data_IF_178637826560
#
_entry.id   IF_178637826560
#
_cell.length_a   1.000
_cell.length_b   1.000
_cell.length_c   1.000
_cell.angle_alpha   90.00
_cell.angle_beta   90.00
_cell.angle_gamma   90.00
#
_symmetry.space_group_name_H-M   'P 1'
#
loop_
_entity.id
_entity.type
_entity.pdbx_description
1 polymer ?
#
# COMPACT_ATOMS: atom_id res chain seq x y z
N UNK A 1 -34.67 27.29 -44.95
CA UNK A 1 -34.65 27.26 -43.89
C UNK A 1 -34.08 26.42 -42.66
N UNK A 2 -32.68 26.17 -42.54
CA UNK A 2 -32.22 24.61 -41.65
C UNK A 2 -32.32 24.98 -40.28
N UNK A 3 -33.66 24.77 -39.50
CA UNK A 3 -33.61 25.17 -38.01
C UNK A 3 -32.39 24.58 -37.17
N UNK A 4 -31.45 25.72 -37.13
CA UNK A 4 -30.78 25.02 -35.71
C UNK A 4 -31.50 24.96 -34.47
N UNK A 5 -31.26 23.62 -33.96
CA UNK A 5 -31.51 23.37 -32.93
C UNK A 5 -30.92 23.96 -31.89
N UNK A 6 -31.34 24.49 -30.87
CA UNK A 6 -30.28 25.16 -29.48
C UNK A 6 -30.59 24.05 -28.93
N UNK A 7 -30.00 22.87 -28.71
CA UNK A 7 -29.82 22.06 -27.22
C UNK A 7 -29.76 22.91 -26.07
N UNK A 8 -30.98 22.93 -25.27
CA UNK A 8 -30.89 23.67 -24.11
C UNK A 8 -29.69 23.23 -22.67
N UNK A 9 -28.71 23.56 -22.13
CA UNK A 9 -27.55 23.37 -21.51
C UNK A 9 -27.66 22.29 -20.79
N UNK A 10 -28.91 21.84 -20.29
CA UNK A 10 -29.49 20.88 -19.18
C UNK A 10 -29.34 19.57 -20.21
N UNK A 11 -29.53 19.04 -21.87
CA UNK A 11 -28.96 17.80 -21.95
C UNK A 11 -27.76 18.05 -22.90
N UNK A 12 -27.01 18.31 -23.17
CA UNK A 12 -25.90 18.71 -23.44
C UNK A 12 -25.09 17.96 -21.97
N UNK A 13 -25.43 17.86 -20.81
CA UNK A 13 -24.33 17.19 -19.74
C UNK A 13 -24.86 15.52 -19.41
N UNK A 14 -25.18 14.96 -20.59
CA UNK A 14 -26.34 13.73 -19.67
C UNK A 14 -25.13 12.76 -20.47
N UNK A 15 -24.21 13.13 -20.74
CA UNK A 15 -23.05 12.63 -21.12
C UNK A 15 -21.70 12.78 -20.39
N UNK A 16 -21.25 13.69 -19.97
CA UNK A 16 -20.62 14.33 -19.01
C UNK A 16 -20.13 14.30 -17.50
N UNK A 17 -19.22 13.86 -16.98
CA UNK A 17 -18.59 13.83 -15.91
C UNK A 17 -17.78 15.38 -15.55
N UNK A 18 -18.23 15.64 -13.95
CA UNK A 18 -17.55 17.17 -13.55
C UNK A 18 -15.92 16.85 -13.41
N UNK A 19 -15.85 17.91 -13.96
CA UNK A 19 -14.17 18.63 -14.56
C UNK A 19 -13.37 18.02 -13.25
N UNK A 20 -12.91 16.96 -12.39
CA UNK A 20 -11.56 16.87 -11.61
C UNK A 20 -10.19 17.42 -12.50
N UNK A 21 -10.08 17.69 -11.46
CA UNK A 21 -8.32 18.55 -11.34
C UNK A 21 -7.61 17.91 -10.71
N UNK A 22 -6.52 18.92 -10.98
CA UNK A 22 -5.50 18.44 -9.84
C UNK A 22 -5.33 18.87 -8.11
N UNK A 23 -6.02 20.12 -7.81
CA UNK A 23 -6.91 20.74 -7.10
C UNK A 23 -7.97 20.05 -6.23
N UNK A 24 -9.00 19.44 -7.50
CA UNK A 24 -9.41 18.33 -6.54
C UNK A 24 -8.86 17.19 -5.74
N UNK A 25 -8.48 16.36 -6.52
CA UNK A 25 -6.86 15.66 -5.73
C UNK A 25 -6.02 15.84 -4.84
N UNK A 26 -5.45 17.07 -4.61
CA UNK A 26 -4.81 17.37 -4.16
C UNK A 26 -5.69 17.90 -2.01
N UNK A 27 -7.03 18.35 -2.43
CA UNK A 27 -8.19 18.37 -1.20
C UNK A 27 -8.08 16.78 -0.87
N UNK A 28 -8.63 15.85 -1.93
CA UNK A 28 -9.28 14.76 -1.33
C UNK A 28 -8.02 14.29 -0.67
N UNK A 29 -6.79 14.19 -1.36
CA UNK A 29 -5.48 13.00 -0.60
C UNK A 29 -5.03 13.72 0.50
N UNK A 30 -4.98 15.48 0.80
CA UNK A 30 -5.24 15.86 2.03
C UNK A 30 -6.20 15.25 3.11
N UNK A 31 -7.46 14.93 2.54
CA UNK A 31 -8.23 14.15 3.59
C UNK A 31 -7.87 12.96 3.64
N UNK A 32 -7.67 12.57 3.19
CA UNK A 32 -6.74 10.70 2.89
C UNK A 32 -5.91 10.88 3.98
N UNK A 33 -4.91 12.04 4.35
CA UNK A 33 -3.35 11.94 4.66
C UNK A 33 -4.61 12.16 6.44
N UNK A 34 -5.26 12.83 6.49
CA UNK A 34 -5.86 12.86 8.17
C UNK A 34 -6.03 11.59 8.26
N UNK A 35 -7.17 10.91 7.75
CA UNK A 35 -7.46 9.63 7.77
C UNK A 35 -6.59 8.82 7.95
N UNK A 36 -5.49 7.99 7.24
CA UNK A 36 -4.17 7.43 7.52
C UNK A 36 -3.42 7.43 7.86
N UNK A 37 -3.50 9.13 9.02
CA UNK A 37 -2.41 9.35 10.25
C UNK A 37 -3.47 8.84 11.05
N UNK A 38 -4.82 9.05 11.37
CA UNK A 38 -5.65 8.26 12.28
C UNK A 38 -5.68 7.09 12.52
N UNK A 39 -5.75 6.21 11.67
CA UNK A 39 -5.59 4.91 11.32
C UNK A 39 -4.22 3.89 11.90
N UNK A 40 -2.82 4.99 11.57
CA UNK A 40 -1.63 4.84 12.18
C UNK A 40 -1.45 4.95 13.57
N UNK A 41 -1.75 6.24 14.01
CA UNK A 41 -2.22 6.66 15.37
C UNK A 41 -2.76 5.03 16.43
N UNK A 42 -4.20 4.71 15.76
CA UNK A 42 -4.85 3.64 15.55
C UNK A 42 -4.04 2.48 16.05
N UNK A 43 -3.49 2.33 15.32
CA UNK A 43 -2.62 1.00 15.08
C UNK A 43 -1.70 0.84 16.08
N UNK A 44 -1.04 2.06 16.33
CA UNK A 44 0.01 2.17 17.24
C UNK A 44 -0.62 2.36 18.67
N UNK A 45 -1.62 2.28 18.69
CA UNK A 45 -2.15 2.22 20.15
C UNK A 45 -2.05 0.76 20.54
N UNK A 46 -3.54 0.39 19.66
CA UNK A 46 -3.43 -1.69 19.68
C UNK A 46 -1.78 -2.51 19.96
N UNK A 47 -1.01 -1.31 19.50
CA UNK A 47 0.06 -2.91 19.25
C UNK A 47 1.20 -2.33 20.78
N UNK A 48 0.90 -0.88 21.11
CA UNK A 48 1.96 -0.51 22.46
C UNK A 48 0.96 -0.22 23.78
N UNK A 49 -0.92 -0.06 24.18
CA UNK A 49 -1.38 0.05 25.03
C UNK A 49 -2.07 -1.30 25.17
N UNK A 50 -1.62 -2.39 26.35
CA UNK A 50 -2.07 -3.00 26.71
C UNK A 50 -3.65 -2.77 27.04
N UNK A 51 -4.77 -3.39 26.84
CA UNK A 51 -6.04 -3.61 26.82
C UNK A 51 -6.44 -1.93 26.95
N UNK A 52 -7.03 -2.00 25.89
CA UNK A 52 -7.86 -0.83 25.16
C UNK A 52 -9.55 -0.89 25.88
N UNK A 53 -9.75 -1.08 26.83
CA UNK A 53 -11.10 -1.20 27.31
C UNK A 53 -12.69 -0.81 27.03
N UNK A 54 -12.22 0.23 25.62
CA UNK A 54 -13.85 0.90 25.02
C UNK A 54 -13.22 1.51 23.78
N UNK A 55 -14.16 1.06 22.64
CA UNK A 55 -14.23 1.86 21.75
C UNK A 55 -14.11 2.74 21.46
N UNK A 56 -14.56 3.66 21.94
CA UNK A 56 -14.20 5.16 22.13
C UNK A 56 -12.92 5.69 22.53
N UNK A 57 -11.45 5.86 22.00
CA UNK A 57 -10.67 6.19 21.72
C UNK A 57 -10.52 7.70 21.69
N UNK A 58 -9.23 8.04 21.94
CA UNK A 58 -9.18 9.58 21.28
C UNK A 58 -8.57 9.15 19.86
N UNK A 59 -7.69 8.14 19.85
CA UNK A 59 -7.16 7.47 18.62
C UNK A 59 -8.11 7.48 17.03
N UNK A 60 -9.55 6.65 17.80
CA UNK A 60 -10.46 6.87 17.27
C UNK A 60 -10.90 8.12 16.79
N UNK A 61 -10.99 8.84 17.51
CA UNK A 61 -11.86 10.34 17.16
C UNK A 61 -10.94 10.45 16.01
N UNK A 62 -9.40 10.63 16.00
CA UNK A 62 -8.72 11.25 14.96
C UNK A 62 -9.15 10.55 13.59
N UNK A 63 -9.21 9.44 13.47
CA UNK A 63 -9.70 8.27 12.21
C UNK A 63 -10.78 8.58 11.77
N UNK A 64 -12.17 8.56 12.65
CA UNK A 64 -13.14 9.11 12.29
C UNK A 64 -13.77 10.37 11.93
N UNK A 65 -13.01 11.36 12.50
CA UNK A 65 -12.77 12.74 12.03
C UNK A 65 -12.37 13.02 10.66
N UNK A 66 -11.25 12.23 10.55
CA UNK A 66 -10.79 12.54 9.18
C UNK A 66 -11.48 11.66 7.90
N UNK A 67 -12.15 10.85 8.32
CA UNK A 67 -13.09 9.82 7.43
C UNK A 67 -14.00 10.87 7.25
N UNK A 68 -14.84 11.59 8.61
CA UNK A 68 -15.89 12.81 8.40
C UNK A 68 -15.55 13.51 7.45
N UNK A 69 -14.33 14.02 7.65
CA UNK A 69 -14.06 15.41 6.97
C UNK A 69 -14.15 14.90 4.95
N UNK A 70 -13.66 14.30 4.92
CA UNK A 70 -13.59 13.39 3.68
C UNK A 70 -15.01 13.16 3.17
N UNK A 71 -15.82 12.30 4.27
CA UNK A 71 -17.35 11.88 3.26
C UNK A 71 -18.17 13.35 3.31
N UNK A 72 -18.15 14.35 3.93
CA UNK A 72 -18.58 15.55 3.58
C UNK A 72 -18.17 15.91 2.74
N UNK A 73 -16.80 16.74 2.56
CA UNK A 73 -16.46 16.98 1.06
C UNK A 73 -16.96 16.35 0.02
N UNK A 74 -16.54 14.02 -0.24
CA UNK A 74 -17.40 14.39 -1.47
C UNK A 74 -18.66 14.32 -1.35
N UNK A 75 -19.66 14.15 -0.47
CA UNK A 75 -21.22 14.24 -0.20
C UNK A 75 -21.49 15.96 -0.74
N UNK A 76 -20.96 16.72 -0.41
CA UNK A 76 -20.84 18.29 -0.91
C UNK A 76 -20.53 18.26 -2.22
N UNK A 77 -19.86 17.79 -2.90
CA UNK A 77 -19.37 18.09 -4.10
C UNK A 77 -20.18 16.94 -4.85
N UNK A 78 -21.06 15.88 -4.83
CA UNK A 78 -22.08 14.95 -5.25
C UNK A 78 -23.46 15.92 -4.87
N UNK A 79 -24.08 16.49 -3.70
CA UNK A 79 -25.27 17.49 -4.37
C UNK A 79 -24.92 18.79 -5.47
N UNK A 80 -24.13 19.21 -4.74
CA UNK A 80 -23.58 20.54 -5.92
C UNK A 80 -23.53 20.04 -7.04
N UNK A 81 -22.95 18.94 -7.34
CA UNK A 81 -23.21 18.48 -8.87
C UNK A 81 -24.13 17.84 -9.40
N UNK A 82 -25.22 17.52 -8.35
CA UNK A 82 -26.26 17.14 -8.72
C UNK A 82 -27.37 18.13 -9.01
N UNK A 83 -27.61 19.10 -7.80
CA UNK A 83 -27.99 20.43 -8.25
C UNK A 83 -27.50 20.69 -9.88
N UNK A 84 -26.40 20.69 -10.23
CA UNK A 84 -26.39 21.25 -11.42
C UNK A 84 -26.86 20.21 -12.65
N UNK A 85 -27.40 19.16 -12.47
CA UNK A 85 -28.34 18.40 -13.61
C UNK A 85 -27.13 17.27 -13.73
N UNK A 86 -26.13 16.63 -12.90
CA UNK A 86 -25.33 15.49 -13.10
C UNK A 86 -25.91 14.42 -13.08
N UNK A 87 -26.37 13.52 -13.39
CA UNK A 87 -26.69 11.91 -12.94
C UNK A 87 -25.93 11.28 -11.82
N UNK A 88 -26.65 10.95 -11.15
CA UNK A 88 -25.71 10.36 -9.66
C UNK A 88 -24.96 9.83 -9.69
N UNK A 89 -24.61 8.67 -10.46
CA UNK A 89 -23.78 8.14 -11.14
C UNK A 89 -22.32 8.08 -11.58
N UNK A 90 -22.73 9.91 -12.22
CA UNK A 90 -21.60 11.01 -12.70
C UNK A 90 -21.69 11.65 -12.41
N UNK A 91 -22.44 12.19 -10.74
CA UNK A 91 -21.58 13.65 -9.79
C UNK A 91 -20.60 13.94 -9.21
N UNK A 92 -20.06 12.89 -8.90
CA UNK A 92 -18.46 13.03 -8.47
C UNK A 92 -17.49 12.95 -10.22
N UNK A 93 -16.17 13.55 -9.92
CA UNK A 93 -15.36 13.53 -11.02
C UNK A 93 -14.83 12.32 -11.02
N UNK A 94 -14.18 12.33 -12.23
CA UNK A 94 -14.02 10.54 -12.89
C UNK A 94 -12.86 10.11 -11.83
N UNK A 95 -12.79 8.76 -11.79
CA UNK A 95 -12.01 7.95 -10.59
C UNK A 95 -12.44 8.06 -8.80
N UNK A 96 -12.98 8.95 -8.26
CA UNK A 96 -14.41 8.83 -7.35
C UNK A 96 -15.14 8.39 -7.18
N UNK A 97 -15.93 7.52 -8.37
CA UNK A 97 -17.14 6.43 -7.82
C UNK A 97 -17.26 5.68 -7.21
N UNK A 98 -15.33 4.83 -6.76
CA UNK A 98 -15.36 4.01 -5.93
C UNK A 98 -15.19 4.71 -4.91
N UNK A 99 -14.58 5.66 -4.74
CA UNK A 99 -14.10 6.65 -3.01
C UNK A 99 -15.62 6.61 -2.59
N UNK A 100 -17.09 7.08 -3.23
CA UNK A 100 -17.94 7.09 -2.84
C UNK A 100 -18.81 6.13 -2.24
N UNK A 101 -18.46 4.97 -2.87
CA UNK A 101 -18.73 3.39 -2.58
C UNK A 101 -18.39 3.40 -1.33
N UNK A 102 -16.81 3.42 -1.49
CA UNK A 102 -15.61 3.46 -0.55
C UNK A 102 -16.55 3.69 0.89
N UNK A 103 -17.01 5.30 0.82
CA UNK A 103 -17.56 5.82 1.84
C UNK A 103 -18.47 5.36 2.68
N UNK A 104 -19.68 4.33 1.88
CA UNK A 104 -20.94 4.22 1.99
C UNK A 104 -20.59 2.37 2.65
N UNK A 105 -19.27 1.87 2.24
CA UNK A 105 -18.93 0.53 2.55
C UNK A 105 -18.24 0.69 4.38
N UNK A 106 -17.67 1.91 4.06
CA UNK A 106 -16.81 2.71 5.74
C UNK A 106 -17.92 2.56 6.91
N UNK A 107 -19.20 3.41 6.73
CA UNK A 107 -20.04 3.59 6.99
C UNK A 107 -20.42 2.11 8.01
N UNK A 108 -20.96 1.24 7.23
CA UNK A 108 -21.79 0.19 7.31
C UNK A 108 -20.43 -0.74 8.21
N UNK A 109 -19.08 -0.52 8.21
CA UNK A 109 -17.84 -1.37 8.42
C UNK A 109 -17.97 -0.60 10.17
N UNK A 110 -17.78 0.81 9.95
CA UNK A 110 -17.53 1.48 11.80
C UNK A 110 -19.15 1.07 12.11
N UNK A 111 -20.34 1.05 11.70
CA UNK A 111 -21.47 0.45 12.72
C UNK A 111 -21.27 -0.71 13.09
N UNK A 112 -21.34 -1.67 12.41
CA UNK A 112 -20.70 -2.94 12.22
C UNK A 112 -19.79 -3.45 13.30
N UNK A 113 -18.56 -2.64 13.44
CA UNK A 113 -17.75 -2.76 14.11
C UNK A 113 -18.16 -2.18 15.65
N UNK A 114 -18.74 -1.23 15.96
CA UNK A 114 -19.12 -1.00 17.22
C UNK A 114 -20.26 -1.78 17.96
N UNK A 115 -20.84 -2.57 16.65
CA UNK A 115 -21.67 -3.53 17.18
C UNK A 115 -20.91 -4.82 17.47
N UNK A 116 -20.26 -5.07 16.48
CA UNK A 116 -19.03 -6.11 16.93
C UNK A 116 -18.32 -6.86 18.31
N UNK A 117 -18.38 -5.16 18.86
CA UNK A 117 -17.34 -5.00 19.66
C UNK A 117 -18.24 -4.62 21.57
N UNK A 118 -19.91 -4.49 21.21
CA UNK A 118 -20.71 -5.13 21.90
C UNK A 118 -21.34 -6.35 21.94
N UNK A 119 -21.36 -6.87 21.01
CA UNK A 119 -21.79 -8.57 21.21
C UNK A 119 -20.44 -8.96 21.82
N UNK A 120 -18.94 -9.56 21.05
CA UNK A 120 -17.78 -10.24 21.02
C UNK A 120 -16.97 -9.86 21.81
N UNK A 121 -16.66 -8.33 22.53
CA UNK A 121 -15.74 -7.32 23.31
C UNK A 121 -14.54 -7.39 21.82
N UNK A 122 -13.61 -6.38 22.90
CA UNK A 122 -12.32 -6.01 22.07
C UNK A 122 -11.37 -6.42 21.22
N UNK A 123 -11.03 -6.99 20.57
CA UNK A 123 -10.56 -8.06 19.83
C UNK A 123 -8.76 -7.32 19.89
N UNK A 124 -8.43 -8.46 20.17
CA UNK A 124 -6.57 -8.21 20.35
C UNK A 124 -5.76 -8.64 19.37
N UNK A 125 -4.30 -8.57 18.99
CA UNK A 125 -3.29 -9.22 18.29
C UNK A 125 -3.92 -9.17 16.78
N UNK A 126 -3.92 -10.55 16.03
CA UNK A 126 -4.41 -11.28 15.29
C UNK A 126 -5.75 -11.16 14.89
N UNK A 127 -6.59 -10.82 15.58
CA UNK A 127 -7.91 -10.57 15.60
C UNK A 127 -8.87 -9.16 15.34
N UNK A 128 -7.95 -8.09 15.94
CA UNK A 128 -8.17 -6.51 15.85
C UNK A 128 -7.60 -6.88 14.52
N UNK A 129 -7.05 -7.64 13.17
CA UNK A 129 -7.02 -7.21 11.91
C UNK A 129 -7.40 -8.10 11.27
N UNK A 130 -7.76 -9.62 11.32
CA UNK A 130 -8.83 -10.27 10.63
C UNK A 130 -10.23 -10.05 10.86
N UNK A 131 -10.88 -9.67 11.98
CA UNK A 131 -12.15 -9.48 12.01
C UNK A 131 -12.78 -8.89 10.88
N UNK A 132 -13.86 -9.63 10.66
CA UNK A 132 -15.34 -8.84 9.43
C UNK A 132 -15.54 -7.60 9.52
N UNK A 133 -15.28 -6.92 10.29
CA UNK A 133 -15.55 -5.50 10.51
C UNK A 133 -14.57 -4.71 10.33
N UNK A 134 -13.10 -4.97 10.27
CA UNK A 134 -12.10 -4.25 10.16
C UNK A 134 -11.71 -4.84 8.64
N UNK A 135 -11.86 -5.59 8.11
CA UNK A 135 -11.95 -6.69 6.85
C UNK A 135 -12.97 -5.32 6.08
N UNK A 136 -14.38 -4.79 6.55
CA UNK A 136 -15.10 -4.14 5.77
C UNK A 136 -14.02 -2.71 5.95
N UNK A 137 -14.10 -2.34 6.91
CA UNK A 137 -13.04 -0.82 7.19
C UNK A 137 -12.07 -0.81 5.95
N UNK A 138 -11.42 -1.87 5.92
CA UNK A 138 -10.12 -1.99 5.35
C UNK A 138 -10.52 -1.95 3.98
N UNK A 139 -11.70 -2.62 3.11
CA UNK A 139 -12.24 -2.34 1.40
C UNK A 139 -12.34 -1.32 1.47
N UNK A 140 -13.29 -0.30 2.57
CA UNK A 140 -13.82 0.59 2.50
C UNK A 140 -12.85 2.11 2.22
N UNK A 141 -12.21 2.07 3.06
CA UNK A 141 -10.46 2.64 2.82
C UNK A 141 -9.84 2.50 1.31
N UNK A 142 -9.81 1.41 1.01
CA UNK A 142 -8.85 1.29 0.03
C UNK A 142 -9.38 1.51 -1.28
N UNK A 143 -11.00 1.39 -1.41
CA UNK A 143 -11.56 1.80 -2.40
C UNK A 143 -11.53 3.83 -2.16
N UNK A 144 -11.71 4.32 -1.19
CA UNK A 144 -11.95 5.62 -1.13
C UNK A 144 -10.18 6.49 -1.32
N UNK A 145 -9.50 5.52 -0.27
CA UNK A 145 -8.23 6.25 -0.91
C UNK A 145 -6.71 6.01 -2.10
N UNK A 146 -7.87 5.32 -2.92
CA UNK A 146 -7.58 5.08 -4.38
C UNK A 146 -7.88 6.23 -5.47
N UNK A 147 -8.92 6.90 -4.60
CA UNK A 147 -9.34 7.83 -5.73
C UNK A 147 -8.30 8.44 -6.76
N UNK A 148 -7.49 9.22 -6.09
CA UNK A 148 -6.40 10.14 -7.15
C UNK A 148 -5.55 8.95 -7.61
N UNK A 149 -5.33 7.98 -7.72
CA UNK A 149 -4.46 6.88 -8.34
C UNK A 149 -5.61 6.37 -9.34
N UNK A 150 -6.86 6.50 -9.69
CA UNK A 150 -7.62 5.84 -10.31
C UNK A 150 -8.03 7.03 -11.39
N UNK A 151 -8.15 8.30 -10.73
CA UNK A 151 -8.52 9.91 -11.29
C UNK A 151 -6.84 9.99 -12.25
N UNK A 152 -5.87 10.24 -11.30
CA UNK A 152 -4.98 9.93 -12.75
C UNK A 152 -4.70 9.17 -13.27
N UNK A 153 -5.38 7.51 -13.85
CA UNK A 153 -4.78 6.61 -14.26
C UNK A 153 -5.66 7.17 -15.94
N UNK A 154 -6.65 7.71 -15.46
CA UNK A 154 -7.66 8.10 -16.41
C UNK A 154 -7.87 9.64 -17.26
N UNK A 155 -6.44 10.18 -16.75
CA UNK A 155 -5.84 11.09 -17.11
C UNK A 155 -5.13 11.35 -18.27
N UNK A 156 -5.53 11.98 -19.51
CA UNK A 156 -3.89 11.74 -20.80
C UNK A 156 -2.48 11.84 -20.18
N UNK A 157 -1.89 11.74 -20.53
CA UNK A 157 -0.49 11.90 -19.85
C UNK A 157 -0.21 12.89 -20.31
N UNK A 158 0.23 13.99 -19.17
CA UNK A 158 1.01 15.25 -19.45
C UNK A 158 2.19 15.19 -20.46
N UNK A 159 2.23 15.92 -21.51
CA UNK A 159 3.73 16.57 -22.05
C UNK A 159 4.51 16.42 -21.35
N UNK A 160 4.34 17.37 -20.12
CA UNK A 160 5.36 17.40 -19.18
C UNK A 160 4.98 17.02 -17.66
N UNK A 161 5.14 16.49 -17.06
CA UNK A 161 5.04 15.52 -15.88
C UNK A 161 5.65 16.38 -14.56
N UNK A 162 4.62 17.01 -14.24
CA UNK A 162 4.96 18.03 -12.94
C UNK A 162 5.00 17.00 -11.50
N UNK A 163 5.72 17.34 -10.57
CA UNK A 163 5.94 16.78 -9.11
C UNK A 163 3.76 17.26 -8.55
N UNK A 164 3.50 18.31 -8.77
CA UNK A 164 2.35 18.74 -8.32
C UNK A 164 1.05 18.14 -8.62
N UNK A 165 1.40 17.46 -10.36
CA UNK A 165 0.04 16.87 -10.81
C UNK A 165 -0.01 15.24 -10.14
N UNK A 166 1.20 14.65 -9.94
CA UNK A 166 1.76 13.21 -9.81
C UNK A 166 1.25 12.96 -8.19
N UNK A 167 2.18 13.83 -7.69
CA UNK A 167 2.14 13.90 -6.16
C UNK A 167 0.72 13.02 -5.40
N UNK A 168 -0.32 13.73 -5.69
CA UNK A 168 -1.81 13.03 -5.06
C UNK A 168 -1.93 11.22 -5.42
N UNK A 169 -1.49 11.03 -6.29
CA UNK A 169 -1.44 9.24 -7.05
C UNK A 169 -0.45 8.79 -6.82
N UNK A 170 0.93 9.74 -6.25
CA UNK A 170 2.06 8.95 -5.39
C UNK A 170 1.67 8.91 -3.93
N UNK A 171 1.26 9.66 -3.63
CA UNK A 171 0.45 9.24 -2.07
C UNK A 171 -0.83 8.64 -1.92
N UNK A 172 -1.53 8.90 -3.09
CA UNK A 172 -2.85 7.41 -3.16
C UNK A 172 -2.02 6.19 -3.16
N UNK A 173 -1.36 5.55 -4.07
CA UNK A 173 -0.44 4.58 -4.17
C UNK A 173 0.15 4.18 -2.44
N UNK A 174 0.53 5.16 -2.27
CA UNK A 174 1.28 5.07 -1.09
C UNK A 174 0.15 4.34 0.58
N UNK A 175 -0.74 5.51 0.42
CA UNK A 175 -1.94 4.76 1.32
C UNK A 175 -2.41 3.44 1.10
N UNK A 176 -2.78 2.52 -0.48
CA UNK A 176 -2.71 1.71 -0.81
C UNK A 176 -1.95 0.39 -0.26
N UNK A 177 -0.64 0.72 -0.14
CA UNK A 177 0.33 -0.07 -0.21
C UNK A 177 0.00 -0.23 1.63
N UNK A 178 0.52 1.29 1.88
CA UNK A 178 0.04 1.27 3.29
C UNK A 178 -1.11 0.45 4.20
N UNK A 179 -2.38 0.34 3.50
CA UNK A 179 -3.14 -0.39 3.48
C UNK A 179 -3.02 -1.81 3.83
N UNK A 180 -2.87 -2.69 2.94
CA UNK A 180 -2.34 -3.75 2.21
C UNK A 180 -0.79 -4.09 3.47
N UNK A 181 -0.17 -3.63 3.86
CA UNK A 181 1.03 -3.84 4.82
C UNK A 181 0.30 -3.49 6.50
N UNK A 182 -0.32 -1.97 6.66
CA UNK A 182 -1.13 -2.53 7.76
C UNK A 182 -2.06 -3.95 8.26
N UNK A 183 -2.57 -3.60 7.22
CA UNK A 183 -3.70 -5.22 7.16
C UNK A 183 -2.98 -6.42 7.63
N UNK A 184 -1.41 -6.55 7.14
CA UNK A 184 -0.71 -7.63 7.33
C UNK A 184 0.73 -7.75 7.84
N UNK A 185 0.39 -6.72 9.01
CA UNK A 185 1.73 -5.91 9.95
C UNK A 185 2.21 -7.14 10.71
N UNK A 186 1.54 -8.25 10.87
CA UNK A 186 1.90 -9.62 11.86
C UNK A 186 2.90 -10.23 10.66
N UNK A 187 2.74 -10.07 9.10
CA UNK A 187 3.71 -10.68 8.75
C UNK A 187 4.67 -9.51 7.92
N UNK A 188 5.21 -8.47 8.77
CA UNK A 188 5.78 -7.42 7.97
C UNK A 188 7.09 -7.14 8.51
N UNK A 189 8.48 -7.47 7.58
CA UNK A 189 9.53 -7.49 8.14
C UNK A 189 10.55 -6.59 9.03
N UNK A 190 10.06 -4.99 8.60
CA UNK A 190 10.12 -3.89 8.80
C UNK A 190 9.77 -3.65 10.62
N UNK A 191 8.42 -4.43 10.44
CA UNK A 191 7.90 -4.64 12.32
C UNK A 191 8.34 -5.38 12.43
N UNK A 192 8.49 -6.45 12.23
CA UNK A 192 9.28 -7.71 12.91
C UNK A 192 10.46 -8.49 12.41
N UNK A 193 11.56 -8.14 12.96
CA UNK A 193 12.70 -8.15 12.16
C UNK A 193 12.86 -9.93 12.45
N UNK A 194 13.04 -10.74 12.32
CA UNK A 194 12.86 -12.25 12.76
C UNK A 194 13.88 -12.68 12.27
N UNK A 195 15.07 -11.82 11.12
CA UNK A 195 16.52 -11.99 11.13
C UNK A 195 17.22 -12.30 12.06
N UNK A 196 16.72 -10.73 12.52
CA UNK A 196 17.92 -9.97 13.69
C UNK A 196 18.41 -10.60 14.47
N UNK A 197 19.63 -10.83 15.06
CA UNK A 197 19.80 -11.60 16.50
C UNK A 197 19.50 -11.62 17.71
N UNK A 198 18.73 -10.64 17.84
CA UNK A 198 18.38 -10.43 19.31
C UNK A 198 17.20 -11.22 19.20
N UNK A 199 16.29 -11.47 17.89
CA UNK A 199 15.11 -12.65 18.24
C UNK A 199 15.84 -13.62 17.76
N UNK A 200 16.77 -14.48 18.22
CA UNK A 200 17.47 -15.70 17.96
C UNK A 200 16.59 -16.57 19.41
N UNK A 201 16.01 -17.79 18.89
CA UNK A 201 15.26 -18.06 19.83
C UNK A 201 16.22 -19.33 20.89
N UNK A 202 16.71 -18.44 21.79
CA UNK A 202 18.09 -19.11 23.30
C UNK A 202 17.37 -20.01 24.15
N UNK A 203 17.59 -20.81 24.49
CA UNK A 203 16.95 -21.83 25.62
C UNK A 203 17.36 -20.99 26.41
N UNK A 204 17.98 -19.82 27.42
CA UNK A 204 17.58 -19.19 28.02
C UNK A 204 16.51 -18.67 28.64
N UNK A 205 15.64 -18.60 28.25
CA UNK A 205 13.85 -18.06 28.29
C UNK A 205 13.16 -19.41 28.57
N UNK A 206 13.67 -20.68 28.18
CA UNK A 206 12.91 -21.82 28.53
C UNK A 206 13.54 -22.91 29.76
N UNK A 207 13.09 -22.98 30.55
CA UNK A 207 13.40 -24.00 31.56
C UNK A 207 13.38 -25.50 30.98
N UNK A 208 14.72 -26.13 30.74
CA UNK A 208 14.87 -26.34 29.71
C UNK A 208 13.63 -26.98 28.40
N UNK A 209 13.59 -26.74 27.59
CA UNK A 209 12.65 -27.22 26.58
C UNK A 209 13.55 -28.35 25.69
N UNK A 210 13.12 -29.59 25.26
CA UNK A 210 13.34 -30.65 24.93
C UNK A 210 13.99 -29.85 23.55
N UNK A 211 15.81 -30.53 23.20
CA UNK A 211 16.43 -30.05 22.09
C UNK A 211 15.79 -30.28 20.66
N UNK A 212 14.90 -30.91 20.48
CA UNK A 212 13.56 -30.88 19.04
C UNK A 212 13.32 -29.66 19.50
N UNK A 213 12.55 -29.34 20.43
CA UNK A 213 11.41 -28.15 20.35
C UNK A 213 12.03 -26.80 20.19
N UNK A 214 12.85 -26.62 20.58
CA UNK A 214 14.19 -25.39 20.10
C UNK A 214 14.90 -25.45 18.59
N UNK A 215 15.04 -26.55 18.00
CA UNK A 215 14.88 -26.77 16.25
C UNK A 215 13.88 -26.53 15.44
N UNK A 216 12.55 -26.75 16.09
CA UNK A 216 11.17 -26.52 15.41
C UNK A 216 10.86 -25.17 15.93
N UNK A 217 11.41 -23.93 16.97
CA UNK A 217 11.11 -22.82 16.66
C UNK A 217 11.78 -22.06 16.24
N UNK A 218 12.95 -22.83 15.99
CA UNK A 218 13.96 -21.94 14.87
C UNK A 218 13.69 -21.88 13.51
N UNK A 219 12.87 -23.34 13.05
CA UNK A 219 12.43 -23.67 12.04
C UNK A 219 11.46 -22.66 11.41
N UNK A 220 10.25 -22.43 12.83
CA UNK A 220 9.01 -22.08 12.39
C UNK A 220 9.26 -20.57 12.19
N UNK A 221 10.28 -19.62 13.18
CA UNK A 221 9.75 -18.60 13.06
C UNK A 221 11.38 -17.82 11.60
N UNK A 222 12.02 -18.80 11.19
CA UNK A 222 12.73 -18.52 9.86
C UNK A 222 11.33 -18.66 8.92
N UNK A 223 10.70 -19.73 8.98
CA UNK A 223 9.42 -20.27 7.61
C UNK A 223 8.46 -18.87 8.02
N UNK A 224 8.47 -18.13 8.89
CA UNK A 224 7.49 -16.87 9.07
C UNK A 224 8.32 -15.46 8.48
N UNK A 225 9.53 -15.25 8.79
CA UNK A 225 9.84 -14.54 8.72
C UNK A 225 10.37 -14.37 6.85
N UNK A 226 10.39 -16.21 6.06
CA UNK A 226 10.61 -15.89 5.21
C UNK A 226 9.32 -15.80 4.23
N UNK A 227 8.72 -16.20 4.55
CA UNK A 227 7.07 -15.93 4.52
C UNK A 227 6.91 -14.17 4.46
N UNK A 228 6.78 -13.94 5.10
CA UNK A 228 6.74 -12.26 5.53
C UNK A 228 7.78 -11.43 4.24
N UNK A 229 8.46 -11.57 3.90
CA UNK A 229 9.72 -10.76 2.94
C UNK A 229 9.08 -11.38 1.84
N UNK A 230 8.65 -12.73 1.17
CA UNK A 230 7.73 -13.11 0.15
C UNK A 230 6.96 -12.34 -0.10
N UNK A 231 5.37 -12.31 0.87
CA UNK A 231 4.49 -11.41 0.90
C UNK A 231 4.27 -10.31 0.95
N UNK A 232 5.69 -9.50 1.45
CA UNK A 232 5.33 -8.12 1.45
C UNK A 232 6.13 -7.61 0.19
N UNK A 233 6.98 -8.31 -0.31
CA UNK A 233 7.38 -8.41 -1.91
C UNK A 233 6.29 -7.81 -2.99
N UNK A 234 5.48 -9.61 -3.25
CA UNK A 234 4.26 -9.54 -3.31
C UNK A 234 3.62 -8.25 -3.58
N UNK A 235 3.04 -7.62 -2.60
CA UNK A 235 2.41 -6.72 -2.35
C UNK A 235 2.91 -5.21 -2.89
N UNK A 236 4.07 -5.18 -2.56
CA UNK A 236 5.67 -3.96 -2.68
C UNK A 236 5.06 -4.19 -4.50
N UNK A 237 5.76 -5.14 -5.13
CA UNK A 237 5.53 -5.09 -6.53
C UNK A 237 4.89 -5.48 -7.32
N UNK A 238 3.92 -5.76 -6.79
CA UNK A 238 2.34 -6.21 -6.99
C UNK A 238 2.06 -4.65 -7.92
N UNK A 239 1.77 -3.50 -6.75
CA UNK A 239 1.71 -2.23 -6.68
C UNK A 239 2.68 -1.28 -7.50
N UNK A 240 3.45 -1.77 -7.52
CA UNK A 240 4.81 -1.16 -8.44
C UNK A 240 4.52 -1.36 -9.56
N UNK A 241 4.59 -2.46 -9.94
CA UNK A 241 4.40 -2.84 -11.47
C UNK A 241 3.37 -2.82 -11.95
N UNK A 242 2.11 -2.18 -11.31
CA UNK A 242 0.94 -1.41 -11.65
C UNK A 242 1.31 -0.40 -12.11
N UNK A 243 1.83 0.68 -11.77
CA UNK A 243 2.12 2.08 -11.94
C UNK A 243 3.14 2.32 -12.89
N UNK A 244 4.25 1.53 -12.60
CA UNK A 244 5.58 1.14 -14.10
C UNK A 244 4.84 0.64 -15.32
N UNK A 245 3.85 -0.44 -15.29
CA UNK A 245 3.02 -0.81 -16.47
C UNK A 245 2.49 0.56 -16.87
N UNK A 246 1.91 1.43 -16.42
CA UNK A 246 1.19 2.41 -16.94
C UNK A 246 1.68 3.86 -17.28
N UNK A 247 2.94 3.93 -16.66
CA UNK A 247 4.20 5.20 -16.70
C UNK A 247 4.90 4.86 -17.06
N UNK A 248 5.83 4.00 -16.72
CA UNK A 248 7.24 3.61 -17.61
C UNK A 248 7.86 4.28 -16.38
N UNK A 249 8.66 4.87 -16.84
CA UNK A 249 10.27 5.31 -17.29
C UNK A 249 9.56 7.38 -16.92
N UNK A 250 8.36 7.13 -16.63
CA UNK A 250 7.48 8.99 -16.62
C UNK A 250 7.27 9.57 -15.45
N UNK A 251 7.43 8.26 -14.40
CA UNK A 251 7.37 8.66 -13.42
C UNK A 251 8.42 9.90 -12.75
N UNK A 252 7.80 10.20 -11.77
CA UNK A 252 9.04 10.94 -11.34
C UNK A 252 10.17 10.84 -10.27
N UNK A 253 11.31 11.32 -10.37
CA UNK A 253 12.80 10.89 -10.04
C UNK A 253 12.13 10.85 -8.65
N UNK A 254 12.50 9.71 -7.69
CA UNK A 254 12.30 10.30 -6.36
C UNK A 254 10.65 9.47 -5.50
N UNK A 255 9.47 9.44 -6.41
CA UNK A 255 8.43 8.36 -6.87
C UNK A 255 8.34 7.24 -5.59
N UNK A 256 9.41 6.24 -6.02
CA UNK A 256 9.48 5.69 -5.49
C UNK A 256 10.05 5.22 -4.13
N UNK A 257 10.76 6.32 -3.86
CA UNK A 257 11.46 6.68 -2.68
C UNK A 257 10.50 7.28 -1.97
N UNK A 258 9.55 7.85 -2.28
CA UNK A 258 8.28 8.30 -1.24
C UNK A 258 7.65 7.48 -0.91
N UNK A 259 6.82 6.11 -2.20
CA UNK A 259 6.22 5.19 -1.52
C UNK A 259 7.05 4.58 -0.78
N UNK A 260 8.42 4.09 -0.77
CA UNK A 260 9.22 2.87 0.02
C UNK A 260 9.25 3.81 1.13
N UNK A 261 9.89 5.24 1.28
CA UNK A 261 9.96 5.61 2.82
C UNK A 261 8.45 6.20 3.36
N UNK A 262 7.80 6.24 3.08
CA UNK A 262 6.40 6.73 3.94
C UNK A 262 5.63 5.44 4.59
N UNK A 263 6.02 4.89 3.57
CA UNK A 263 5.49 3.12 4.04
C UNK A 263 6.08 2.49 5.45
N UNK A 264 7.33 2.76 4.82
CA UNK A 264 8.56 1.97 5.90
C UNK A 264 8.49 2.97 7.20
N UNK A 265 8.24 4.00 6.92
CA UNK A 265 7.84 5.39 8.51
C UNK A 265 6.74 4.76 9.15
N UNK A 266 5.58 4.60 8.28
CA UNK A 266 4.50 3.79 9.30
C UNK A 266 4.80 2.71 9.48
N UNK A 267 5.03 2.01 9.40
CA UNK A 267 5.17 0.54 9.49
C UNK A 267 5.98 0.50 10.73
N UNK A 268 7.46 1.01 10.71
CA UNK A 268 8.43 1.05 11.72
C UNK A 268 7.92 2.28 12.93
N UNK A 269 6.74 3.42 12.79
CA UNK A 269 6.08 4.20 13.79
C UNK A 269 5.14 2.71 14.80
N UNK A 270 4.62 2.18 14.17
CA UNK A 270 3.71 0.98 15.02
C UNK A 270 4.64 -0.37 15.51
N UNK A 271 5.81 -0.38 15.54
CA UNK A 271 6.32 -1.64 15.57
C UNK A 271 6.51 -1.29 17.10
N UNK A 272 6.25 -2.65 17.72
CA UNK A 272 5.79 -2.76 19.51
C UNK A 272 7.19 -3.05 19.65
N UNK A 273 8.46 -3.04 19.17
CA UNK A 273 9.46 -3.55 19.90
C UNK A 273 10.41 -2.48 19.97
N UNK A 274 10.32 -1.51 21.27
CA UNK A 274 11.36 -0.31 21.60
C UNK A 274 12.58 -0.48 21.56
N UNK A 275 13.22 -1.83 21.11
CA UNK A 275 14.28 -2.07 21.12
C UNK A 275 14.38 -3.45 19.95
N UNK A 276 14.03 -2.64 18.59
CA UNK A 276 14.49 -3.25 17.41
C UNK A 276 15.71 -3.10 17.56
N UNK A 277 16.60 -4.40 17.40
CA UNK A 277 18.02 -4.39 17.75
C UNK A 277 18.74 -3.30 16.85
N UNK A 278 18.35 -3.00 15.77
CA UNK A 278 18.88 -2.02 14.56
C UNK A 278 17.91 -0.29 15.01
N UNK A 279 16.84 -0.14 16.02
CA UNK A 279 15.90 0.75 15.87
C UNK A 279 15.44 1.31 14.44
N UNK A 280 14.56 2.36 14.63
CA UNK A 280 13.32 2.39 13.62
C UNK A 280 14.11 3.16 12.00
N UNK A 281 15.27 3.91 12.24
CA UNK A 281 16.09 4.73 12.08
C UNK A 281 16.21 3.77 10.70
N UNK A 282 17.74 2.79 10.97
CA UNK A 282 18.50 2.43 9.68
C UNK A 282 17.14 1.37 8.49
N UNK A 283 15.98 1.09 9.34
CA UNK A 283 14.83 0.52 8.30
C UNK A 283 14.63 1.18 7.46
N UNK A 284 14.06 2.86 8.10
CA UNK A 284 13.89 4.00 7.73
C UNK A 284 14.91 4.42 6.26
N UNK A 285 16.07 4.07 6.52
CA UNK A 285 17.35 4.34 5.52
C UNK A 285 17.22 3.36 4.78
N UNK A 286 17.25 1.93 4.97
CA UNK A 286 16.99 0.63 4.07
C UNK A 286 15.49 1.31 3.08
N UNK A 287 14.59 1.85 3.54
CA UNK A 287 13.91 1.88 2.53
C UNK A 287 13.76 3.41 1.38
N UNK A 288 14.66 4.24 2.09
CA UNK A 288 15.37 5.73 1.19
C UNK A 288 15.80 5.26 0.67
N UNK A 289 16.96 4.29 0.81
CA UNK A 289 18.27 4.07 -0.59
C UNK A 289 17.56 2.77 -1.17
N UNK A 290 17.13 1.97 -0.82
CA UNK A 290 16.00 0.76 -1.57
C UNK A 290 15.16 1.82 -2.53
N UNK A 291 14.27 3.09 -2.19
CA UNK A 291 13.97 3.76 -3.20
C UNK A 291 14.41 4.69 -4.00
N UNK A 292 15.58 5.06 -4.08
CA UNK A 292 16.77 5.89 -3.95
C UNK A 292 16.86 4.56 -5.71
N UNK A 293 17.57 3.64 -5.09
CA UNK A 293 17.92 3.02 -6.16
C UNK A 293 17.13 2.16 -6.90
N UNK A 294 15.09 2.05 -6.81
CA UNK A 294 14.79 2.19 -7.64
C UNK A 294 14.12 3.07 -8.45
N UNK A 295 14.24 4.17 -8.26
CA UNK A 295 14.28 5.21 -9.00
C UNK A 295 15.35 5.74 -10.14
N UNK A 296 16.40 5.09 -10.12
CA UNK A 296 17.85 4.64 -10.26
C UNK A 296 17.45 3.82 -11.58
N UNK A 297 17.33 2.64 -10.97
CA UNK A 297 17.11 1.96 -12.20
C UNK A 297 16.07 1.89 -12.99
N UNK A 298 14.60 2.56 -12.22
CA UNK A 298 13.59 3.00 -13.38
C UNK A 298 14.10 3.99 -14.59
N UNK A 299 15.12 4.88 -14.21
CA UNK A 299 15.86 6.04 -15.64
C UNK A 299 16.91 4.95 -16.02
N UNK A 300 17.27 4.45 -15.45
CA UNK A 300 18.56 3.81 -16.60
C UNK A 300 18.22 2.88 -17.15
N UNK A 301 17.22 1.95 -16.88
CA UNK A 301 16.40 0.15 -17.51
C UNK A 301 15.28 1.11 -18.64
N UNK A 302 14.76 2.19 -18.10
CA UNK A 302 14.00 2.22 -18.51
C UNK A 302 12.29 1.30 -18.81
N UNK A 303 12.05 0.59 -17.53
CA UNK A 303 11.20 -0.77 -18.22
C UNK A 303 9.61 -0.04 -18.48
N UNK A 304 9.36 -0.90 -19.54
CA UNK A 304 7.94 -0.61 -20.15
C UNK A 304 7.57 -2.29 -20.61
N UNK A 305 6.48 -1.84 -20.89
CA UNK A 305 5.65 -3.34 -21.87
C UNK A 305 5.96 -3.46 -23.16
N UNK A 306 6.33 -2.99 -23.35
CA UNK A 306 7.66 -2.75 -25.07
C UNK A 306 8.94 -3.18 -25.14
N UNK A 307 9.42 -3.00 -23.83
CA UNK A 307 10.87 -3.43 -23.57
C UNK A 307 10.83 -4.36 -22.30
N UNK A 308 10.60 -5.51 -22.48
CA UNK A 308 10.14 -6.86 -21.58
C UNK A 308 11.48 -7.26 -20.73
N UNK A 309 12.31 -7.42 -21.25
CA UNK A 309 13.91 -8.05 -20.61
C UNK A 309 14.26 -6.37 -19.67
N UNK A 310 14.01 -5.26 -19.87
CA UNK A 310 13.69 -4.11 -19.23
C UNK A 310 13.18 -4.12 -17.38
N UNK A 311 12.23 -4.22 -18.14
CA UNK A 311 10.61 -4.35 -16.95
C UNK A 311 11.29 -5.98 -15.80
N UNK A 312 11.52 -7.04 -16.82
CA UNK A 312 12.16 -7.84 -15.74
C UNK A 312 13.30 -8.01 -14.90
N UNK A 313 14.32 -7.29 -15.50
CA UNK A 313 14.92 -6.69 -14.76
C UNK A 313 14.94 -5.45 -13.21
N UNK A 314 14.23 -4.97 -14.04
CA UNK A 314 13.57 -3.84 -12.76
C UNK A 314 12.81 -4.92 -11.87
N UNK A 315 12.08 -5.51 -12.39
CA UNK A 315 11.10 -6.20 -11.15
C UNK A 315 11.78 -7.04 -10.40
N UNK A 316 13.23 -7.95 -10.79
CA UNK A 316 14.04 -8.52 -10.32
C UNK A 316 14.92 -7.99 -9.26
N UNK A 317 15.69 -6.80 -9.84
CA UNK A 317 16.39 -6.05 -8.92
C UNK A 317 16.12 -5.47 -7.65
N UNK A 318 14.90 -4.72 -8.20
CA UNK A 318 13.99 -3.46 -6.89
C UNK A 318 14.13 -3.93 -5.89
N UNK A 319 13.22 -5.84 -5.24
CA UNK A 319 13.41 -6.44 -3.97
C UNK A 319 14.50 -6.77 -3.85
N UNK A 320 15.23 -7.61 -4.57
CA UNK A 320 16.68 -8.01 -4.32
C UNK A 320 17.53 -6.89 -3.70
N UNK A 321 17.62 -5.82 -4.13
CA UNK A 321 18.21 -4.85 -3.55
C UNK A 321 17.69 -4.13 -2.07
N UNK A 322 16.71 -4.30 -2.12
CA UNK A 322 15.69 -3.49 -1.01
C UNK A 322 16.15 -4.93 0.31
N UNK A 323 16.39 -6.30 0.40
CA UNK A 323 16.59 -7.04 1.01
C UNK A 323 17.83 -7.15 0.94
N UNK A 324 18.97 -6.81 0.39
CA UNK A 324 19.98 -7.05 0.57
C UNK A 324 20.39 -5.58 1.52
N UNK A 325 20.17 -4.91 1.23
CA UNK A 325 19.94 -3.75 2.27
C UNK A 325 19.45 -3.67 3.69
N UNK A 326 18.37 -4.37 3.57
CA UNK A 326 17.55 -4.94 4.58
C UNK A 326 18.93 -5.83 5.60
N UNK A 327 19.09 -6.55 5.21
CA UNK A 327 20.29 -7.96 5.88
C UNK A 327 21.57 -7.24 6.19
N UNK A 328 21.56 -6.08 5.52
CA UNK A 328 22.83 -5.53 5.34
C UNK A 328 22.84 -4.14 7.33
N UNK A 329 22.03 -3.91 7.07
CA UNK A 329 20.62 -3.01 8.27
C UNK A 329 20.91 -3.98 9.29
N UNK A 330 20.58 -5.13 9.05
CA UNK A 330 20.71 -6.13 10.24
C UNK A 330 21.68 -6.57 11.04
N UNK A 331 22.74 -6.92 10.22
CA UNK A 331 24.37 -6.97 9.95
C UNK A 331 25.16 -6.19 10.44
N UNK A 332 24.81 -4.75 10.37
CA UNK A 332 25.80 -3.85 10.91
C UNK A 332 25.26 -3.22 12.69
N UNK A 333 23.92 -3.71 12.99
CA UNK A 333 23.37 -3.36 13.99
C UNK A 333 23.31 -3.95 15.47
N UNK A 334 23.04 -5.08 15.00
CA UNK A 334 23.09 -6.55 15.96
C UNK A 334 23.66 -7.67 15.46
N UNK A 335 23.44 -7.95 14.46
CA UNK A 335 23.99 -9.38 13.61
C UNK A 335 22.59 -10.00 13.08
N UNK A 336 23.06 -10.85 12.35
CA UNK A 336 21.85 -11.46 11.82
C UNK A 336 21.92 -13.51 12.37
N UNK A 337 21.11 -13.87 12.92
CA UNK A 337 21.03 -14.93 13.27
C UNK A 337 21.01 -16.19 12.00
N UNK A 338 20.47 -15.94 11.16
CA UNK A 338 19.53 -16.72 10.01
C UNK A 338 21.30 -17.20 9.52
N UNK A 339 21.66 -18.52 9.01
CA UNK A 339 22.71 -18.67 8.23
C UNK A 339 22.40 -18.42 6.62
N UNK A 340 23.31 -18.13 6.26
CA UNK A 340 23.60 -17.83 4.85
C UNK A 340 22.89 -18.33 4.16
N UNK A 341 22.77 -19.00 3.35
CA UNK A 341 21.89 -19.64 3.00
C UNK A 341 20.29 -19.13 2.86
N UNK A 342 19.92 -19.20 4.18
CA UNK A 342 18.48 -19.06 4.08
C UNK A 342 18.39 -17.38 4.21
N UNK A 343 19.24 -15.76 4.77
CA UNK A 343 19.23 -15.09 4.27
C UNK A 343 19.33 -14.32 2.83
N UNK A 344 20.88 -14.89 2.32
CA UNK A 344 20.90 -15.01 0.89
C UNK A 344 19.94 -15.73 -0.27
N UNK A 345 19.26 -16.53 -0.11
CA UNK A 345 18.72 -17.57 -0.57
C UNK A 345 17.38 -16.56 -0.79
N UNK A 346 16.75 -15.84 0.92
CA UNK A 346 15.26 -15.35 0.85
C UNK A 346 15.81 -14.24 0.21
N UNK A 347 16.85 -13.33 0.19
CA UNK A 347 17.10 -12.15 -0.73
C UNK A 347 16.87 -12.64 -2.02
N UNK A 348 17.21 -13.61 -3.20
CA UNK A 348 17.41 -14.06 -4.37
C UNK A 348 15.43 -14.35 -4.57
N UNK A 349 14.82 -15.32 -3.67
CA UNK A 349 13.30 -15.06 -3.99
C UNK A 349 12.80 -14.28 -3.78
N UNK A 350 12.92 -13.53 -2.93
CA UNK A 350 12.26 -12.07 -2.93
C UNK A 350 12.53 -11.33 -4.70
N UNK A 351 13.89 -11.38 -4.83
CA UNK A 351 13.98 -10.87 -6.47
C UNK A 351 12.41 -11.96 -7.55
N UNK A 352 12.79 -13.49 -7.02
CA UNK A 352 12.37 -14.12 -7.96
C UNK A 352 10.95 -13.98 -7.78
N UNK A 353 10.24 -13.49 -7.07
CA UNK A 353 8.68 -12.65 -6.45
C UNK A 353 8.50 -11.85 -8.01
N UNK A 354 9.27 -10.56 -7.50
CA UNK A 354 8.80 -9.68 -8.10
C UNK A 354 9.38 -10.02 -9.94
N UNK A 355 10.10 -10.73 -10.23
CA UNK A 355 10.10 -10.78 -11.88
C UNK A 355 9.23 -12.07 -12.03
N UNK A 356 8.38 -13.08 -11.12
CA UNK A 356 7.38 -13.38 -11.67
C UNK A 356 6.12 -12.41 -11.94
N UNK A 357 6.08 -11.50 -11.06
CA UNK A 357 4.83 -11.01 -11.24
C UNK A 357 4.91 -9.87 -12.44
N UNK A 358 6.27 -10.28 -13.36
CA UNK A 358 6.42 -8.89 -14.86
C UNK A 358 5.66 -9.72 -15.56
N UNK A 359 5.65 -11.17 -15.17
CA UNK A 359 5.04 -11.84 -16.36
C UNK A 359 3.14 -11.80 -16.41
N UNK A 360 2.57 -11.94 -15.45
CA UNK A 360 1.50 -10.89 -15.76
C UNK A 360 1.52 -9.80 -16.45
N UNK A 361 2.00 -8.63 -16.51
CA UNK A 361 2.45 -7.80 -17.41
C UNK A 361 2.47 -7.95 -18.88
N UNK A 362 3.28 -8.52 -19.13
CA UNK A 362 4.24 -9.09 -20.38
C UNK A 362 3.86 -10.73 -20.58
N UNK A 363 3.14 -10.82 -20.78
CA UNK A 363 2.89 -12.60 -20.72
C UNK A 363 3.76 -13.29 -21.78
N UNK A 364 4.35 -14.47 -22.08
CA UNK A 364 5.45 -15.28 -22.89
C UNK A 364 4.50 -14.73 -24.48
N UNK A 365 5.50 -14.80 -25.64
CA UNK A 365 4.80 -14.78 -26.54
C UNK A 365 4.21 -15.91 -27.33
N UNK A 366 3.27 -16.15 -27.82
CA UNK A 366 2.17 -17.47 -28.08
C UNK A 366 3.08 -17.78 -29.71
N UNK A 367 2.90 -18.81 -29.78
CA UNK A 367 3.88 -19.19 -31.42
C UNK A 367 2.30 -18.21 -32.70
N UNK A 368 3.04 -17.45 -33.16
CA UNK A 368 1.81 -16.89 -34.37
C UNK A 368 1.25 -17.93 -35.08
N UNK A 369 -0.31 -18.29 -35.15
CA UNK A 369 -1.24 -19.07 -35.71
C UNK A 369 -1.34 -19.09 -37.23
N UNK A 370 -0.37 -18.34 -37.82
CA UNK A 370 -0.15 -17.68 -39.27
C UNK A 370 0.95 -18.80 -39.77
N UNK A 371 -0.29 -20.03 -40.55
CA UNK A 371 0.85 -20.97 -41.10
C UNK A 371 1.26 -20.19 -42.83
N UNK A 372 1.14 -19.18 -43.17
CA UNK A 372 1.57 -18.59 -44.28
C UNK A 372 2.67 -17.02 -44.60
N UNK A 373 3.02 -16.94 -43.36
CA UNK A 373 4.22 -15.94 -42.96
C UNK A 373 5.55 -16.81 -43.31
N UNK A 374 5.90 -16.62 -44.52
CA UNK A 374 7.09 -16.99 -45.27
C UNK A 374 7.74 -15.66 -45.59
#
# INVERSE_FOLDING_TARGET
MKAVSYSTGTEAMRGEQPAGGIRFDGIVIALCSWLRIGTYLDGWAHNHIPELETFFTPWHGILYSGFFALAVFLGVNLFKNRARGYPWKRALPTGYELSLLGVFIFIAGGVGDLIWHELFGIEADLEALLSPTHLILALGTALIVSGPLRAAWRRPDPQRPSWAAQLPMLLSLTYLLSGFTFMTQFAHPLLLTWAAKGNHPNALLLNPPPLPTLKYMAFFEQAVGVLSILLQTGLLMGLILLVVGRWGWKLPWGGLTLVFALNAIGMTWMAPDPYLTTGPYPLIAVAILAGLAADLLLQRLKPSVTRPVALRLFALAVPTLFYLLYFLALRLRGGIWWPVHVWAGTTVLAGIVGWMLSYLLVPPSTPSSDPFST
#
